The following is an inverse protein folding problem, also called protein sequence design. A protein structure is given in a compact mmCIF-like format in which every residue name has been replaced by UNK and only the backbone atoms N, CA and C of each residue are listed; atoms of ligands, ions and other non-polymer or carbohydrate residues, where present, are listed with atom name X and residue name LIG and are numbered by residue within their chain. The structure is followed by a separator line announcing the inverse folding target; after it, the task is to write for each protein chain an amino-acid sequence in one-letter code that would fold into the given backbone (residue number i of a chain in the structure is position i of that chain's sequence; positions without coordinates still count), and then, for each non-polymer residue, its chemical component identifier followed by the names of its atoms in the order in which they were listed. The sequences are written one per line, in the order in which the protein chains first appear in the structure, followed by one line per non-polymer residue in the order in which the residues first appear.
data_IF_347244206174
#
_entry.id   IF_347244206174
#
_cell.length_a   1.000
_cell.length_b   1.000
_cell.length_c   1.000
_cell.angle_alpha   90.00
_cell.angle_beta   90.00
_cell.angle_gamma   90.00
#
_symmetry.space_group_name_H-M   'P 1'
#
loop_
_entity.id
_entity.type
_entity.pdbx_description
1 polymer ?
#
# COMPACT_ATOMS: atom_id res chain seq x y z
N UNK A 1 11.25 14.48 23.99
CA UNK A 1 10.78 14.84 22.84
C UNK A 1 9.83 14.26 21.76
N UNK A 2 8.62 15.16 21.81
CA UNK A 2 7.45 14.78 20.77
C UNK A 2 7.28 13.58 20.54
N UNK A 3 6.00 13.14 20.64
CA UNK A 3 4.40 12.77 21.11
C UNK A 3 4.14 13.88 19.44
N UNK A 4 3.01 13.02 18.91
CA UNK A 4 1.69 13.27 18.30
C UNK A 4 1.20 14.01 17.72
N UNK A 5 1.19 13.23 16.06
CA UNK A 5 0.38 13.16 15.11
C UNK A 5 -0.91 12.66 14.86
N UNK A 6 -1.87 12.06 15.14
CA UNK A 6 -3.56 12.60 15.07
C UNK A 6 -3.57 13.50 13.80
N UNK A 7 -3.93 12.90 12.69
CA UNK A 7 -5.93 12.38 12.95
C UNK A 7 -6.38 14.12 12.48
N UNK A 8 -6.28 14.28 11.07
CA UNK A 8 -6.90 15.50 10.69
C UNK A 8 -7.20 15.20 9.22
N UNK A 9 -8.51 14.72 9.49
CA UNK A 9 -9.19 14.91 7.71
C UNK A 9 -11.11 14.21 8.41
N UNK A 10 -11.38 14.91 9.70
CA UNK A 10 -12.86 14.46 9.90
C UNK A 10 -13.33 16.02 10.54
N UNK A 11 -13.67 16.61 9.85
CA UNK A 11 -14.72 18.18 10.39
C UNK A 11 -14.77 19.19 9.68
N UNK A 12 -15.74 19.40 8.14
CA UNK A 12 -16.10 20.39 7.67
C UNK A 12 -18.12 20.52 8.09
N UNK A 13 -18.15 20.51 8.95
CA UNK A 13 -20.19 21.50 9.05
C UNK A 13 -19.52 22.35 10.27
N UNK A 14 -20.05 23.29 10.41
CA UNK A 14 -20.32 24.40 11.78
C UNK A 14 -20.64 25.58 10.68
N UNK A 15 -22.13 25.46 11.26
CA UNK A 15 -22.79 26.43 11.22
C UNK A 15 -24.71 25.68 10.41
N UNK A 16 -25.51 26.46 11.22
CA UNK A 16 -25.53 28.12 11.88
C UNK A 16 -26.04 28.00 13.43
N UNK A 17 -25.83 29.32 14.12
CA UNK A 17 -26.40 29.36 15.29
C UNK A 17 -27.61 30.45 14.90
N UNK A 18 -28.73 30.01 15.93
CA UNK A 18 -29.86 30.40 16.01
C UNK A 18 -30.89 29.90 16.91
N UNK A 19 -30.37 30.13 18.33
CA UNK A 19 -31.89 29.61 18.72
C UNK A 19 -32.96 30.46 19.23
N UNK A 20 -33.99 30.47 19.20
CA UNK A 20 -35.13 31.27 19.84
C UNK A 20 -35.78 30.53 21.21
N UNK A 21 -35.51 31.22 21.90
CA UNK A 21 -36.35 30.57 23.42
C UNK A 21 -37.87 30.30 22.93
N UNK A 22 -38.32 29.57 24.10
CA UNK A 22 -39.20 29.66 24.04
C UNK A 22 -40.96 28.38 24.24
N UNK A 23 -41.23 27.58 25.40
CA UNK A 23 -42.35 27.54 25.81
C UNK A 23 -43.11 26.14 25.25
N UNK A 24 -42.81 25.41 26.00
CA UNK A 24 -43.86 24.72 26.76
C UNK A 24 -44.72 23.47 25.89
N UNK A 25 -45.34 22.93 27.54
CA UNK A 25 -46.28 21.92 27.08
C UNK A 25 -46.00 20.11 26.77
N UNK A 26 -45.78 19.58 27.74
CA UNK A 26 -45.88 18.34 27.72
C UNK A 26 -47.42 17.98 27.87
N UNK A 27 -47.89 17.09 26.27
CA UNK A 27 -48.97 16.56 25.90
C UNK A 27 -49.01 14.76 26.25
N UNK A 28 -49.89 14.64 26.82
CA UNK A 28 -49.84 12.79 26.39
C UNK A 28 -49.21 11.70 25.97
N UNK A 29 -48.90 11.06 27.09
CA UNK A 29 -48.30 9.41 26.59
C UNK A 29 -49.83 8.56 25.86
N UNK A 30 -49.64 8.83 24.46
CA UNK A 30 -50.11 8.04 24.12
C UNK A 30 -49.96 6.73 24.10
N UNK A 31 -50.17 5.83 24.92
CA UNK A 31 -50.04 4.32 24.52
C UNK A 31 -50.93 3.46 23.86
N UNK A 32 -50.11 3.78 22.68
CA UNK A 32 -50.16 2.64 21.42
C UNK A 32 -49.96 0.94 21.69
N UNK A 33 -50.62 0.20 21.48
CA UNK A 33 -50.05 -1.05 21.67
C UNK A 33 -49.52 -1.66 20.42
N UNK A 34 -48.24 -2.25 20.43
CA UNK A 34 -47.43 -2.84 19.44
C UNK A 34 -47.99 -3.81 18.95
N UNK A 35 -48.29 -4.54 17.76
CA UNK A 35 -48.86 -5.51 17.44
C UNK A 35 -47.08 -6.33 17.56
N UNK A 36 -47.69 -7.74 17.81
CA UNK A 36 -46.21 -8.91 18.13
C UNK A 36 -45.36 -8.20 17.11
N UNK A 37 -43.89 -8.29 17.24
CA UNK A 37 -42.69 -9.02 16.53
C UNK A 37 -42.29 -9.87 16.79
N UNK A 38 -43.11 -10.60 15.18
CA UNK A 38 -42.75 -12.13 15.23
C UNK A 38 -41.08 -12.16 15.14
N UNK A 39 -40.26 -12.68 15.74
CA UNK A 39 -39.27 -12.93 15.73
C UNK A 39 -38.85 -13.87 13.84
N UNK A 40 -39.09 -13.61 13.14
CA UNK A 40 -38.90 -15.05 12.09
C UNK A 40 -37.07 -14.60 11.73
N UNK A 41 -36.58 -15.96 11.82
CA UNK A 41 -35.17 -15.64 11.29
C UNK A 41 -34.98 -15.39 10.02
N UNK A 42 -34.30 -13.91 10.02
CA UNK A 42 -34.40 -13.05 8.94
C UNK A 42 -32.66 -13.65 8.69
N UNK A 43 -32.47 -14.56 7.72
CA UNK A 43 -31.04 -15.03 7.65
C UNK A 43 -30.47 -13.99 6.22
N UNK A 44 -30.91 -12.88 6.11
CA UNK A 44 -30.58 -12.01 5.63
C UNK A 44 -29.11 -12.44 4.38
N UNK A 45 -30.02 -13.31 3.03
CA UNK A 45 -28.86 -13.17 2.06
C UNK A 45 -28.50 -11.82 1.60
N UNK A 46 -28.17 -11.25 2.00
CA UNK A 46 -27.68 -9.69 1.26
C UNK A 46 -27.63 -10.15 0.10
N UNK A 47 -28.28 -9.63 -0.98
CA UNK A 47 -27.73 -9.84 -2.26
C UNK A 47 -27.17 -8.49 -2.83
N UNK A 48 -25.59 -8.60 -2.51
CA UNK A 48 -24.55 -7.87 -3.26
C UNK A 48 -25.04 -7.03 -4.30
N UNK A 49 -25.10 -5.93 -4.77
CA UNK A 49 -25.36 -5.33 -6.17
C UNK A 49 -24.57 -5.93 -7.04
N UNK A 50 -24.30 -6.03 -8.43
CA UNK A 50 -23.39 -6.55 -9.08
C UNK A 50 -22.43 -5.70 -9.23
N UNK A 51 -22.43 -4.21 -8.88
CA UNK A 51 -21.59 -3.68 -9.02
C UNK A 51 -20.59 -3.31 -7.60
N UNK A 52 -21.31 -3.90 -6.57
CA UNK A 52 -19.93 -4.30 -5.47
C UNK A 52 -19.07 -5.58 -5.59
N UNK A 53 -19.65 -6.36 -6.20
CA UNK A 53 -19.07 -7.61 -6.51
C UNK A 53 -18.08 -7.35 -7.44
N UNK A 54 -18.22 -6.86 -8.86
CA UNK A 54 -17.01 -6.41 -10.06
C UNK A 54 -16.48 -5.64 -9.29
N UNK A 55 -16.27 -4.68 -8.38
CA UNK A 55 -15.57 -3.28 -7.51
C UNK A 55 -14.49 -5.00 -6.88
N UNK A 56 -15.33 -5.64 -5.81
CA UNK A 56 -14.21 -6.37 -4.93
C UNK A 56 -12.94 -7.61 -5.81
N UNK A 57 -14.31 -8.03 -6.89
CA UNK A 57 -13.13 -8.62 -7.93
C UNK A 57 -12.17 -8.11 -8.68
N UNK A 58 -12.03 -6.57 -9.20
CA UNK A 58 -11.54 -5.22 -9.77
C UNK A 58 -10.05 -5.30 -8.48
N UNK A 59 -10.49 -5.11 -7.43
CA UNK A 59 -9.52 -4.99 -6.60
C UNK A 59 -9.04 -5.98 -5.95
N UNK A 60 -9.24 -7.56 -5.88
CA UNK A 60 -8.87 -8.68 -5.84
C UNK A 60 -7.47 -8.77 -6.81
N UNK A 61 -7.81 -8.74 -7.62
CA UNK A 61 -6.70 -8.66 -9.28
C UNK A 61 -5.36 -7.70 -9.36
N UNK A 62 -5.67 -6.34 -8.56
CA UNK A 62 -4.55 -5.52 -7.90
C UNK A 62 -4.09 -5.62 -6.96
N UNK A 63 -4.11 -6.51 -5.93
CA UNK A 63 -3.76 -6.94 -5.13
C UNK A 63 -2.97 -8.30 -5.49
N UNK A 64 -3.76 -9.17 -6.11
CA UNK A 64 -2.89 -10.44 -6.90
C UNK A 64 -1.86 -9.53 -7.43
N UNK A 65 -1.57 -8.85 -8.59
CA UNK A 65 -0.70 -8.61 -9.38
C UNK A 65 0.55 -7.57 -8.52
N UNK A 66 0.08 -6.79 -7.53
CA UNK A 66 0.88 -5.94 -6.53
C UNK A 66 1.70 -6.94 -5.82
N UNK A 67 1.22 -8.43 -5.50
CA UNK A 67 1.54 -9.44 -4.72
C UNK A 67 2.77 -9.98 -5.63
N UNK A 68 2.77 -10.46 -6.46
CA UNK A 68 3.42 -10.71 -7.94
C UNK A 68 4.53 -9.72 -8.04
N UNK A 69 4.12 -8.85 -8.06
CA UNK A 69 4.99 -7.71 -8.41
C UNK A 69 6.24 -7.10 -7.29
N UNK A 70 5.74 -7.65 -6.36
CA UNK A 70 6.34 -7.23 -4.98
C UNK A 70 6.92 -8.73 -4.47
N UNK A 71 6.83 -10.13 -4.95
CA UNK A 71 7.14 -11.32 -4.91
C UNK A 71 8.54 -10.99 -5.99
N UNK A 72 8.60 -10.36 -7.54
CA UNK A 72 9.32 -10.17 -8.30
C UNK A 72 10.54 -9.37 -7.82
N UNK A 73 10.02 -8.32 -7.54
CA UNK A 73 10.75 -7.39 -6.55
C UNK A 73 12.16 -7.57 -5.76
N UNK A 74 11.89 -8.88 -4.83
CA UNK A 74 12.28 -9.48 -3.79
C UNK A 74 13.11 -10.45 -4.29
N UNK A 75 12.57 -11.20 -5.50
CA UNK A 75 13.59 -12.33 -6.20
C UNK A 75 14.97 -11.54 -6.98
N UNK A 76 14.66 -10.43 -7.37
CA UNK A 76 15.84 -9.55 -7.95
C UNK A 76 16.28 -9.23 -6.94
N UNK A 77 15.98 -8.40 -6.31
CA UNK A 77 16.84 -8.06 -4.86
C UNK A 77 17.86 -9.39 -4.29
N UNK A 78 17.54 -10.22 -4.37
CA UNK A 78 18.21 -11.77 -3.46
C UNK A 78 19.18 -11.96 -4.45
N UNK A 79 19.03 -11.86 -5.70
CA UNK A 79 19.89 -12.01 -6.99
C UNK A 79 20.83 -11.68 -6.95
N UNK A 80 20.93 -10.06 -6.92
CA UNK A 80 21.86 -8.70 -7.08
C UNK A 80 22.36 -8.60 -5.76
N UNK A 81 22.03 -9.15 -4.44
CA UNK A 81 22.61 -9.16 -3.25
C UNK A 81 23.38 -10.84 -2.99
N UNK A 82 23.70 -11.31 -3.79
CA UNK A 82 24.26 -12.53 -4.10
C UNK A 82 25.02 -12.82 -5.13
N UNK A 83 24.79 -12.05 -6.55
CA UNK A 83 25.83 -12.51 -7.33
C UNK A 83 27.12 -10.99 -7.41
N UNK A 84 26.26 -9.84 -7.32
CA UNK A 84 27.27 -8.94 -7.26
C UNK A 84 28.18 -7.91 -6.55
N UNK A 85 27.26 -8.48 -4.74
CA UNK A 85 27.97 -7.78 -3.63
C UNK A 85 27.27 -6.93 -3.37
N UNK A 86 26.64 -6.02 -3.58
CA UNK A 86 25.60 -4.27 -3.73
C UNK A 86 25.69 -4.07 -2.63
N UNK A 87 26.47 -2.80 -2.68
CA UNK A 87 26.32 -1.77 -1.80
C UNK A 87 25.19 -1.14 -1.66
N UNK A 88 24.39 -1.52 -0.43
CA UNK A 88 22.70 -1.43 -0.36
C UNK A 88 22.55 0.03 0.05
N UNK A 89 22.74 0.73 -1.25
CA UNK A 89 22.14 2.24 -1.37
C UNK A 89 20.61 2.46 -0.40
N UNK A 90 20.15 1.39 -0.38
CA UNK A 90 18.96 1.47 0.72
C UNK A 90 19.02 1.46 2.28
N UNK A 91 18.75 2.96 2.67
CA UNK A 91 19.29 2.56 4.16
C UNK A 91 18.15 1.35 5.66
N UNK A 92 17.11 1.36 4.89
CA UNK A 92 15.81 0.57 5.13
C UNK A 92 16.84 -0.65 5.14
N UNK A 93 16.77 -1.01 4.02
CA UNK A 93 17.03 -2.51 3.70
C UNK A 93 19.20 -2.86 4.26
N UNK A 94 19.80 -2.21 4.32
CA UNK A 94 21.08 -2.35 5.11
C UNK A 94 20.48 -2.40 6.34
N UNK A 95 19.68 -1.58 7.27
CA UNK A 95 19.87 -2.07 8.47
C UNK A 95 18.62 -3.04 8.52
N UNK A 96 18.00 -3.92 7.75
CA UNK A 96 17.77 -5.08 7.79
C UNK A 96 18.00 -6.46 7.46
N UNK A 97 19.39 -6.09 6.79
CA UNK A 97 20.67 -7.21 6.79
C UNK A 97 21.98 -6.93 8.06
N UNK A 98 21.85 -5.70 8.17
CA UNK A 98 22.42 -5.63 10.25
C UNK A 98 22.29 -6.61 11.20
N UNK A 99 20.72 -6.92 11.20
CA UNK A 99 19.82 -6.79 12.12
C UNK A 99 20.13 -8.53 12.04
N UNK A 100 19.78 -9.07 10.44
CA UNK A 100 19.83 -10.63 10.43
C UNK A 100 19.85 -10.99 9.16
N UNK A 101 20.85 -10.38 8.33
CA UNK A 101 21.04 -10.77 6.99
C UNK A 101 19.80 -10.30 6.06
N UNK A 102 20.19 -11.71 4.88
CA UNK A 102 19.04 -11.71 3.65
C UNK A 102 17.41 -12.13 4.28
N UNK A 103 17.57 -13.02 5.40
CA UNK A 103 16.54 -13.72 5.95
C UNK A 103 15.79 -12.66 6.48
N UNK A 104 16.53 -11.90 7.33
CA UNK A 104 15.48 -10.56 7.66
C UNK A 104 14.58 -9.52 6.63
N UNK A 105 15.38 -9.69 5.64
CA UNK A 105 14.75 -8.47 4.71
C UNK A 105 13.27 -9.57 3.81
N UNK A 106 14.23 -10.69 3.77
CA UNK A 106 12.76 -11.22 3.49
C UNK A 106 11.73 -11.81 3.97
N UNK A 107 11.69 -11.27 5.20
CA UNK A 107 10.45 -11.38 6.56
C UNK A 107 9.84 -10.16 6.15
N UNK A 108 10.42 -8.98 6.19
CA UNK A 108 10.19 -7.97 6.44
C UNK A 108 9.45 -7.32 5.12
N UNK A 109 10.01 -7.80 3.68
CA UNK A 109 9.03 -7.14 2.46
C UNK A 109 7.82 -8.42 2.35
N UNK A 110 7.72 -9.84 3.05
CA UNK A 110 6.52 -10.57 2.92
C UNK A 110 5.22 -9.81 4.27
N UNK A 111 6.00 -9.52 5.24
CA UNK A 111 5.29 -8.88 5.86
C UNK A 111 4.48 -7.54 5.35
N UNK A 112 4.99 -6.87 4.78
CA UNK A 112 4.66 -5.34 4.34
C UNK A 112 3.62 -5.98 2.69
N UNK A 113 3.67 -6.96 1.84
CA UNK A 113 3.09 -7.33 1.02
C UNK A 113 1.62 -8.07 1.56
N UNK A 114 2.05 -9.15 2.25
CA UNK A 114 1.69 -9.50 3.19
C UNK A 114 -0.13 -8.11 4.00
N UNK A 115 0.61 -7.53 4.57
CA UNK A 115 -0.11 -6.30 5.87
C UNK A 115 -0.93 -5.60 4.65
N UNK A 116 -0.11 -4.77 3.44
CA UNK A 116 -0.94 -3.86 2.56
C UNK A 116 -2.07 -4.50 1.64
N UNK A 117 -1.76 -6.12 1.30
CA UNK A 117 -2.55 -6.63 0.45
C UNK A 117 -3.60 -6.62 1.17
N UNK A 118 -3.59 -7.23 2.78
CA UNK A 118 -4.43 -8.23 3.41
C UNK A 118 -5.65 -6.84 3.56
N UNK A 119 -5.20 -5.58 3.74
CA UNK A 119 -6.20 -4.75 4.32
C UNK A 119 -6.93 -4.15 3.10
N UNK A 120 -6.23 -4.02 1.84
CA UNK A 120 -6.77 -3.65 1.13
C UNK A 120 -7.97 -5.00 0.17
N UNK A 121 -7.62 -5.83 0.82
CA UNK A 121 -8.67 -7.13 0.15
C UNK A 121 -9.92 -7.54 1.39
N UNK A 122 -9.36 -7.18 2.29
CA UNK A 122 -10.56 -6.89 3.62
C UNK A 122 -11.70 -5.59 3.04
N UNK A 123 -10.90 -4.69 3.00
CA UNK A 123 -11.35 -3.14 2.33
C UNK A 123 -12.09 -3.29 1.04
N UNK A 124 -12.09 -4.34 0.00
CA UNK A 124 -11.98 -3.99 -1.29
C UNK A 124 -13.53 -3.71 -1.86
N UNK A 125 -14.69 -3.71 -1.20
CA UNK A 125 -16.00 -3.23 -1.18
C UNK A 125 -16.15 -2.05 -1.77
N UNK A 126 -15.36 -0.75 -0.60
CA UNK A 126 -14.98 0.35 -0.26
C UNK A 126 -14.43 0.90 -1.96
N UNK A 127 -15.22 2.79 -2.39
CA UNK A 127 -14.85 2.79 -3.39
C UNK A 127 -12.97 3.49 -3.15
N UNK A 128 -13.05 3.70 -2.13
CA UNK A 128 -11.77 4.33 -1.98
C UNK A 128 -10.46 3.04 -1.56
N UNK A 129 -10.65 2.01 -0.84
CA UNK A 129 -9.84 0.80 -1.28
C UNK A 129 -9.45 0.22 -3.34
N UNK A 130 -10.34 0.69 -4.13
CA UNK A 130 -10.05 0.67 -5.33
C UNK A 130 -9.33 1.64 -6.04
N UNK A 131 -9.19 3.12 -5.45
CA UNK A 131 -8.20 4.38 -5.71
C UNK A 131 -7.37 3.79 -5.39
N UNK A 132 -6.62 3.33 -4.09
CA UNK A 132 -5.94 2.85 -3.50
C UNK A 132 -4.86 1.82 -3.81
N UNK A 133 -5.97 1.03 -4.21
CA UNK A 133 -5.29 -0.42 -5.00
C UNK A 133 -4.43 -0.21 -6.22
N UNK A 134 -5.17 0.74 -7.09
CA UNK A 134 -4.85 1.32 -8.20
C UNK A 134 -3.56 2.14 -8.25
N UNK A 135 -3.50 3.14 -7.35
CA UNK A 135 -2.43 3.84 -6.82
C UNK A 135 -1.22 3.34 -6.63
N UNK A 136 -1.50 2.33 -5.86
CA UNK A 136 -0.68 1.34 -5.16
C UNK A 136 0.09 0.61 -6.26
N UNK A 137 -0.57 -0.21 -7.08
CA UNK A 137 -0.47 -0.75 -8.37
C UNK A 137 0.72 0.10 -9.35
N UNK A 138 0.09 1.17 -9.62
CA UNK A 138 0.86 2.48 -10.83
C UNK A 138 1.84 2.87 -9.70
N UNK A 139 2.18 2.84 -8.39
CA UNK A 139 3.28 3.10 -8.20
C UNK A 139 4.48 1.91 -8.18
N UNK A 140 3.99 0.98 -7.51
CA UNK A 140 4.90 -0.29 -8.04
C UNK A 140 4.98 -0.30 -9.22
N UNK A 141 4.37 -0.09 -10.63
CA UNK A 141 4.97 -0.30 -12.22
C UNK A 141 5.66 0.63 -12.11
N UNK A 142 5.53 1.89 -11.98
CA UNK A 142 7.07 2.71 -12.40
C UNK A 142 7.93 3.31 -11.84
N UNK A 143 7.91 2.34 -10.21
CA UNK A 143 9.02 1.64 -9.68
C UNK A 143 9.85 0.80 -10.24
N UNK A 144 9.07 0.17 -10.40
CA UNK A 144 9.39 -1.17 -11.94
C UNK A 144 10.12 -0.70 -13.16
N UNK A 145 9.51 -0.05 -13.55
CA UNK A 145 10.55 1.07 -15.09
C UNK A 145 11.25 1.49 -14.75
N UNK A 146 11.29 2.29 -13.34
CA UNK A 146 12.62 3.41 -13.04
C UNK A 146 13.82 2.10 -13.13
N UNK A 147 14.02 1.33 -12.32
CA UNK A 147 14.70 -0.03 -12.06
C UNK A 147 14.87 -0.83 -13.40
N UNK A 148 14.26 -0.84 -14.32
CA UNK A 148 14.47 -1.37 -15.72
C UNK A 148 15.74 -0.63 -16.79
N UNK A 149 15.33 1.04 -16.17
CA UNK A 149 15.91 1.71 -16.83
C UNK A 149 17.69 1.83 -15.92
N UNK A 150 17.15 2.22 -14.91
CA UNK A 150 18.36 2.04 -14.67
C UNK A 150 19.60 0.91 -14.29
N UNK A 151 19.04 -0.45 -14.40
CA UNK A 151 19.60 -1.61 -15.32
C UNK A 151 20.17 -1.75 -16.46
N UNK A 152 19.46 -0.81 -17.23
CA UNK A 152 19.92 -0.92 -18.56
C UNK A 152 21.26 -0.07 -18.90
N UNK A 153 21.09 1.53 -18.46
CA UNK A 153 22.18 2.31 -17.75
C UNK A 153 23.22 2.00 -17.44
N UNK A 154 23.00 1.27 -16.53
CA UNK A 154 24.27 0.72 -15.60
C UNK A 154 25.29 -0.57 -16.86
N UNK A 155 24.11 -1.00 -17.62
CA UNK A 155 24.75 -2.34 -18.34
C UNK A 155 25.86 -1.72 -19.47
N UNK A 156 25.28 -0.75 -20.21
CA UNK A 156 25.92 0.66 -20.85
C UNK A 156 27.38 0.60 -20.35
N UNK A 157 27.19 1.64 -19.42
CA UNK A 157 28.59 1.90 -18.27
C UNK A 157 29.47 0.83 -18.29
N UNK A 158 29.36 -0.10 -17.67
CA UNK A 158 29.54 -1.21 -17.44
C UNK A 158 30.65 -1.41 -18.51
N UNK A 159 30.28 -1.41 -20.09
CA UNK A 159 30.77 -1.35 -20.91
C UNK A 159 31.65 -0.85 -21.15
N UNK A 160 31.42 0.42 -21.11
CA UNK A 160 32.86 1.54 -21.51
C UNK A 160 33.68 1.75 -20.57
N UNK A 161 32.98 1.37 -19.01
CA UNK A 161 34.39 1.46 -18.00
C UNK A 161 34.86 -0.02 -18.45
N UNK A 162 34.54 -1.04 -18.61
CA UNK A 162 35.43 -2.21 -19.21
C UNK A 162 36.63 -1.46 -20.12
N UNK A 163 36.14 -1.20 -21.65
CA UNK A 163 37.15 -0.44 -22.37
C UNK A 163 38.05 0.43 -21.55
N UNK A 164 37.88 1.33 -20.42
CA UNK A 164 38.59 2.20 -19.95
C UNK A 164 39.70 1.57 -19.09
N UNK A 165 39.13 0.38 -18.72
CA UNK A 165 39.51 -0.44 -17.58
C UNK A 165 41.24 -1.20 -18.69
N UNK A 166 40.61 -1.62 -19.64
CA UNK A 166 41.84 -2.17 -20.35
C UNK A 166 42.96 -1.18 -20.80
N UNK A 167 42.64 0.01 -21.14
CA UNK A 167 43.17 1.45 -21.45
C UNK A 167 43.52 1.55 -19.98
N UNK A 168 45.24 1.33 -20.00
CA UNK A 168 45.85 2.13 -18.66
C UNK A 168 46.57 2.87 -19.20
N UNK A 169 46.18 3.60 -19.86
CA UNK A 169 47.12 5.28 -19.86
C UNK A 169 46.50 6.12 -18.91
N UNK A 170 45.25 6.02 -18.24
CA UNK A 170 44.63 6.61 -17.46
C UNK A 170 45.70 6.52 -15.74
N UNK A 171 46.65 5.69 -15.80
CA UNK A 171 47.47 5.36 -14.39
C UNK A 171 48.75 6.32 -14.67
N UNK A 172 49.20 7.02 -15.78
CA UNK A 172 50.14 7.66 -16.23
C UNK A 172 50.01 9.20 -15.99
N UNK A 173 48.75 9.82 -15.42
CA UNK A 173 48.56 11.13 -15.17
C UNK A 173 48.81 11.52 -14.00
N UNK A 174 49.86 10.65 -13.14
CA UNK A 174 50.39 10.96 -11.58
C UNK A 174 51.73 11.22 -11.32
N UNK A 175 52.50 11.03 -12.58
CA UNK A 175 53.87 11.87 -12.69
C UNK A 175 54.22 12.56 -13.01
#
# INVERSE_FOLDING_TARGET
MAAKAAGAFIGRRLGPINEPMAGGVEIGAVMIPRPGRAAGPDRGVSCQSPAAAARARRVTLLVLAMAMMGLTDLGLTLTYMSSVGMLEANPIARAMIEVGGARQLVIYKLFTIALSGGILYILRRHRAAEVCAWLSCAGLLLLSAHWANYNAALASASVDLGVLATDARWVHLAE
#
